data_IF_329090174510
#
_entry.id   IF_329090174510
#
_cell.length_a   1.000
_cell.length_b   1.000
_cell.length_c   1.000
_cell.angle_alpha   90.00
_cell.angle_beta   90.00
_cell.angle_gamma   90.00
#
_symmetry.space_group_name_H-M   'P 1'
#
loop_
_entity.id
_entity.type
_entity.pdbx_description
1 polymer ?
#
# COMPACT_ATOMS: atom_id res chain seq x y z
N UNK A 1 13.52 4.15 -61.12
CA UNK A 1 13.27 2.61 -61.01
C UNK A 1 14.88 2.56 -59.87
N UNK A 2 16.04 2.07 -60.68
CA UNK A 2 17.02 1.87 -59.88
C UNK A 2 17.34 2.30 -58.77
N UNK A 3 16.80 3.53 -58.21
CA UNK A 3 17.36 3.72 -56.62
C UNK A 3 16.01 3.12 -55.77
N UNK A 4 15.08 2.75 -55.99
CA UNK A 4 14.09 1.96 -55.03
C UNK A 4 14.45 0.51 -54.95
N UNK A 5 14.89 -0.74 -56.00
CA UNK A 5 16.21 -1.71 -56.19
C UNK A 5 17.19 -1.45 -55.06
N UNK A 6 18.04 -0.37 -55.12
CA UNK A 6 19.18 -0.42 -54.13
C UNK A 6 18.62 -0.41 -52.79
N UNK A 7 17.31 0.66 -52.71
CA UNK A 7 16.98 0.85 -51.08
C UNK A 7 16.66 -0.86 -50.58
N UNK A 8 16.01 -1.32 -51.51
CA UNK A 8 15.08 -2.48 -50.89
C UNK A 8 16.52 -3.52 -50.89
N UNK A 9 17.33 -3.60 -51.64
CA UNK A 9 18.74 -4.38 -51.22
C UNK A 9 19.39 -3.85 -49.55
N UNK A 10 19.15 -2.75 -49.20
CA UNK A 10 19.93 -2.10 -48.23
C UNK A 10 19.04 -2.54 -47.32
N UNK A 11 17.63 -2.21 -47.48
CA UNK A 11 16.60 -2.67 -46.21
C UNK A 11 16.74 -4.47 -45.89
N UNK A 12 17.06 -5.39 -47.04
CA UNK A 12 17.24 -6.45 -46.64
C UNK A 12 18.68 -6.84 -46.39
N UNK A 13 19.44 -6.29 -46.28
CA UNK A 13 20.68 -6.42 -45.47
C UNK A 13 20.52 -6.53 -44.11
N UNK A 14 20.16 -4.59 -44.05
CA UNK A 14 19.98 -3.93 -42.59
C UNK A 14 19.00 -4.99 -41.62
N UNK A 15 17.56 -5.69 -42.05
CA UNK A 15 17.18 -6.39 -41.52
C UNK A 15 17.69 -7.68 -41.11
N UNK A 16 18.86 -8.71 -42.00
CA UNK A 16 19.71 -9.47 -41.67
C UNK A 16 20.25 -9.56 -40.77
N UNK A 17 20.97 -8.20 -40.45
CA UNK A 17 22.06 -7.61 -39.68
C UNK A 17 21.25 -7.34 -38.43
N UNK A 18 20.33 -6.84 -38.10
CA UNK A 18 19.22 -6.62 -37.08
C UNK A 18 18.67 -8.01 -36.79
N UNK A 19 18.47 -9.01 -37.07
CA UNK A 19 18.34 -9.95 -37.48
C UNK A 19 19.32 -10.82 -36.61
N UNK A 20 20.35 -10.82 -37.02
CA UNK A 20 21.98 -11.52 -36.13
C UNK A 20 22.35 -10.86 -34.89
N UNK A 21 21.84 -9.69 -34.85
CA UNK A 21 22.21 -9.01 -33.74
C UNK A 21 21.69 -9.07 -32.88
N UNK A 22 20.08 -9.19 -32.79
CA UNK A 22 18.75 -9.85 -32.59
C UNK A 22 19.43 -11.38 -31.36
N UNK A 23 19.55 -12.32 -32.59
CA UNK A 23 20.03 -13.55 -32.46
C UNK A 23 21.18 -13.21 -31.53
N UNK A 24 21.98 -12.67 -31.74
CA UNK A 24 23.27 -12.44 -30.90
C UNK A 24 23.36 -12.42 -29.18
N UNK A 25 22.29 -11.27 -29.22
CA UNK A 25 21.83 -10.48 -27.69
C UNK A 25 20.66 -11.42 -27.05
N UNK A 26 19.65 -12.24 -27.97
CA UNK A 26 18.99 -13.40 -27.16
C UNK A 26 20.40 -14.70 -26.96
N UNK A 27 21.21 -14.80 -26.99
CA UNK A 27 22.16 -15.69 -26.51
C UNK A 27 23.06 -14.84 -25.68
N UNK A 28 22.71 -13.46 -24.98
CA UNK A 28 23.54 -12.82 -23.59
C UNK A 28 22.27 -13.48 -23.15
N UNK A 29 22.07 -14.50 -22.83
CA UNK A 29 21.48 -14.43 -21.20
C UNK A 29 21.81 -13.03 -20.33
N UNK A 30 20.60 -12.50 -19.81
CA UNK A 30 21.06 -11.30 -18.62
C UNK A 30 21.83 -12.17 -17.37
N UNK A 31 22.81 -12.36 -17.21
CA UNK A 31 24.04 -12.63 -16.18
C UNK A 31 23.78 -11.63 -15.26
N UNK A 32 22.75 -10.39 -15.02
CA UNK A 32 22.67 -9.67 -13.77
C UNK A 32 21.56 -11.13 -12.63
N UNK A 33 21.97 -11.79 -12.04
CA UNK A 33 21.61 -12.58 -10.76
C UNK A 33 21.63 -10.56 -9.78
N UNK A 34 20.70 -10.62 -10.69
CA UNK A 34 19.65 -9.89 -9.39
C UNK A 34 19.05 -10.32 -8.47
N UNK A 35 19.92 -10.35 -7.54
CA UNK A 35 19.06 -10.99 -6.41
C UNK A 35 18.08 -9.93 -6.02
N UNK A 36 17.05 -10.19 -6.95
CA UNK A 36 15.87 -9.19 -6.72
C UNK A 36 15.12 -9.14 -5.74
N UNK A 37 15.14 -9.93 -4.61
CA UNK A 37 14.94 -9.66 -3.63
C UNK A 37 15.56 -8.58 -2.65
N UNK A 38 16.74 -9.10 -2.46
CA UNK A 38 18.32 -8.03 -1.96
C UNK A 38 18.01 -6.72 -2.68
N UNK A 39 17.56 -6.11 -3.69
CA UNK A 39 17.27 -5.10 -4.06
C UNK A 39 16.00 -4.18 -3.83
N UNK A 40 15.00 -4.82 -4.18
CA UNK A 40 13.85 -4.70 -3.65
C UNK A 40 13.53 -4.15 -2.59
N UNK A 41 14.32 -5.33 -1.35
CA UNK A 41 14.33 -5.28 0.17
C UNK A 41 15.19 -3.79 0.32
N UNK A 42 15.85 -3.48 -0.45
CA UNK A 42 16.58 -1.62 -0.28
C UNK A 42 15.83 -1.02 -0.90
N UNK A 43 14.90 -0.73 -1.59
CA UNK A 43 14.08 0.18 -2.53
C UNK A 43 12.68 0.39 -1.49
N UNK A 44 12.44 -0.91 -0.92
CA UNK A 44 11.10 -0.28 -0.16
C UNK A 44 11.50 0.32 1.44
N UNK A 45 12.79 -0.01 1.55
CA UNK A 45 13.63 0.68 2.92
C UNK A 45 13.81 1.69 2.51
N UNK A 46 14.20 2.39 1.32
CA UNK A 46 14.31 3.42 0.82
C UNK A 46 13.20 4.51 1.26
N UNK A 47 11.89 4.11 0.60
CA UNK A 47 10.76 4.84 0.28
C UNK A 47 10.39 4.81 1.75
N UNK A 48 10.49 3.90 2.39
CA UNK A 48 9.53 4.08 3.67
C UNK A 48 10.13 5.14 4.36
N UNK A 49 11.89 4.79 4.32
CA UNK A 49 12.65 6.52 5.24
C UNK A 49 12.86 7.69 3.95
N UNK A 50 12.31 7.88 2.74
CA UNK A 50 11.57 8.88 2.07
C UNK A 50 10.17 9.62 3.00
N UNK A 51 9.42 8.45 3.33
CA UNK A 51 8.22 8.90 3.52
C UNK A 51 8.20 9.28 4.64
N UNK A 52 9.43 9.24 5.88
CA UNK A 52 9.94 9.41 7.32
C UNK A 52 10.00 8.29 8.13
N UNK A 53 9.66 7.37 7.52
CA UNK A 53 9.92 6.42 8.60
C UNK A 53 11.72 5.51 8.63
N UNK A 54 12.19 5.66 9.90
CA UNK A 54 13.45 5.58 10.08
C UNK A 54 13.64 4.26 9.86
N UNK A 55 13.05 2.49 10.04
CA UNK A 55 13.03 1.64 10.73
C UNK A 55 14.41 1.12 11.62
N UNK A 56 14.58 1.89 12.54
CA UNK A 56 15.62 1.89 12.79
C UNK A 56 15.07 1.02 14.42
N UNK A 57 14.29 0.42 14.68
CA UNK A 57 14.01 -0.39 15.49
C UNK A 57 14.18 -2.10 14.83
N UNK A 58 14.57 -3.12 15.86
CA UNK A 58 14.10 -4.07 15.18
C UNK A 58 13.11 -4.85 15.31
N UNK A 59 11.66 -3.68 15.65
CA UNK A 59 10.81 -4.48 15.50
C UNK A 59 10.04 -4.19 14.69
N UNK A 60 10.60 -3.06 13.79
CA UNK A 60 10.08 -2.29 12.42
C UNK A 60 9.95 -3.44 11.38
N UNK A 61 10.71 -4.27 11.25
CA UNK A 61 11.24 -5.25 10.33
C UNK A 61 10.83 -6.88 11.02
N UNK A 62 10.02 -7.68 9.93
CA UNK A 62 10.09 -9.01 9.94
C UNK A 62 9.09 -9.54 11.80
N UNK A 63 8.46 -8.25 11.90
CA UNK A 63 7.36 -8.45 13.25
C UNK A 63 6.29 -9.98 13.51
N UNK A 64 7.55 -10.49 14.65
CA UNK A 64 5.94 -11.70 14.48
C UNK A 64 5.00 -11.18 15.02
N UNK A 65 3.86 -11.96 14.93
CA UNK A 65 2.59 -12.22 15.27
C UNK A 65 2.01 -13.23 15.64
N UNK A 66 1.02 -13.18 16.77
CA UNK A 66 0.23 -14.47 16.96
C UNK A 66 -1.18 -14.89 15.99
N UNK A 67 -1.30 -15.87 16.32
CA UNK A 67 -2.99 -16.39 16.01
C UNK A 67 -2.92 -16.00 14.28
N UNK A 68 -1.76 -16.39 13.71
CA UNK A 68 -1.50 -16.70 12.25
C UNK A 68 -1.71 -17.96 11.65
N UNK A 69 -2.76 -18.57 10.57
CA UNK A 69 -2.42 -19.88 10.34
C UNK A 69 -2.06 -20.04 9.50
N UNK A 70 -0.60 -21.03 9.98
CA UNK A 70 0.27 -21.65 9.60
C UNK A 70 0.84 -21.39 7.62
N UNK A 71 -0.08 -22.15 6.78
CA UNK A 71 -0.70 -21.70 5.67
C UNK A 71 -0.70 -20.50 4.78
N UNK A 72 -0.71 -19.37 5.45
CA UNK A 72 -0.87 -17.64 4.71
C UNK A 72 0.27 -17.18 5.81
N UNK A 73 1.18 -17.87 6.40
CA UNK A 73 1.86 -16.98 7.40
C UNK A 73 3.32 -17.26 6.64
N UNK A 74 3.59 -18.13 5.58
CA UNK A 74 4.92 -18.27 4.79
C UNK A 74 5.35 -17.16 4.02
N UNK A 75 6.36 -16.38 4.33
CA UNK A 75 7.24 -15.06 3.20
C UNK A 75 7.27 -16.46 1.75
N UNK A 76 7.04 -15.94 0.71
CA UNK A 76 7.16 -17.13 -0.74
C UNK A 76 9.28 -16.34 -0.62
N UNK A 77 9.65 -15.37 -0.07
CA UNK A 77 11.01 -15.74 -0.38
C UNK A 77 11.56 -16.80 0.53
N UNK A 78 10.89 -17.51 1.44
CA UNK A 78 11.62 -17.80 2.02
C UNK A 78 12.90 -19.49 1.74
N UNK A 79 13.59 -19.65 2.37
CA UNK A 79 14.41 -20.72 2.29
C UNK A 79 13.38 -22.05 2.53
N UNK A 80 13.87 -23.32 1.59
CA UNK A 80 12.92 -24.73 2.37
C UNK A 80 12.93 -24.69 3.78
N UNK A 81 14.46 -24.40 4.27
CA UNK A 81 14.53 -24.90 5.82
C UNK A 81 13.97 -23.88 6.61
N UNK A 82 13.56 -22.75 6.23
CA UNK A 82 13.07 -21.59 7.30
C UNK A 82 11.71 -21.91 6.90
N UNK A 83 11.15 -22.06 5.81
CA UNK A 83 9.63 -22.64 5.59
C UNK A 83 9.29 -23.61 6.64
N UNK A 84 10.11 -24.86 6.91
CA UNK A 84 10.07 -26.15 7.59
C UNK A 84 10.36 -25.62 9.24
N UNK A 85 10.76 -24.59 9.41
CA UNK A 85 11.12 -23.73 11.10
C UNK A 85 9.69 -22.90 11.40
N UNK A 86 9.23 -22.14 10.57
CA UNK A 86 8.54 -21.18 10.71
C UNK A 86 6.80 -22.00 10.51
N UNK A 87 6.74 -22.90 9.91
CA UNK A 87 5.54 -24.36 9.60
C UNK A 87 5.60 -25.18 10.31
N UNK A 88 6.00 -25.12 11.59
CA UNK A 88 6.41 -25.96 12.75
C UNK A 88 5.94 -25.07 14.17
N UNK A 89 5.78 -24.36 13.66
CA UNK A 89 4.80 -23.45 15.16
C UNK A 89 3.94 -22.63 14.31
N UNK A 90 2.98 -23.14 14.18
CA UNK A 90 1.98 -23.48 13.74
C UNK A 90 1.19 -22.31 13.63
N UNK A 91 1.23 -21.27 14.80
CA UNK A 91 0.61 -19.94 14.93
C UNK A 91 1.13 -18.66 15.01
N UNK A 92 2.53 -18.25 14.13
CA UNK A 92 3.42 -17.40 14.66
C UNK A 92 3.29 -16.69 13.00
N UNK A 93 3.20 -15.93 12.82
CA UNK A 93 3.43 -14.88 11.40
C UNK A 93 4.41 -14.10 12.00
N UNK A 94 4.73 -13.28 10.39
CA UNK A 94 5.87 -12.52 10.64
C UNK A 94 5.39 -11.26 9.05
N UNK A 95 5.60 -9.99 9.82
CA UNK A 95 4.55 -9.34 9.21
C UNK A 95 6.50 -8.18 8.71
N UNK A 96 6.38 -8.10 7.16
CA UNK A 96 7.67 -7.76 6.90
C UNK A 96 7.96 -6.46 7.21
N UNK A 97 6.93 -4.99 7.05
CA UNK A 97 7.10 -4.07 7.98
C UNK A 97 5.89 -3.82 8.57
N UNK A 98 6.55 -2.95 9.88
CA UNK A 98 5.12 -2.48 11.11
C UNK A 98 5.82 -0.81 10.93
N UNK A 99 4.59 -0.42 11.29
CA UNK A 99 4.51 1.61 11.13
C UNK A 99 4.16 1.71 12.30
N UNK A 100 5.09 2.44 13.21
CA UNK A 100 4.60 2.75 14.47
C UNK A 100 4.63 4.05 14.87
N UNK A 101 2.90 4.56 15.87
CA UNK A 101 2.75 5.84 16.42
C UNK A 101 3.79 5.94 17.49
N UNK A 102 3.85 7.21 17.58
CA UNK A 102 4.36 7.60 19.02
C UNK A 102 4.24 7.18 20.44
N UNK A 103 2.84 6.85 20.28
CA UNK A 103 2.36 6.00 21.42
C UNK A 103 2.48 4.43 21.26
N UNK A 104 3.99 3.83 20.65
CA UNK A 104 3.62 2.80 20.37
C UNK A 104 2.78 1.80 19.94
N UNK A 105 2.18 2.35 18.99
CA UNK A 105 0.29 1.32 18.27
C UNK A 105 0.96 0.74 16.98
N UNK A 106 0.30 0.11 16.80
CA UNK A 106 0.69 0.18 15.11
C UNK A 106 -0.32 1.18 14.25
N UNK A 107 0.45 1.67 13.62
CA UNK A 107 -0.32 2.92 12.48
C UNK A 107 -0.45 2.41 11.06
N UNK A 108 0.46 1.55 10.83
CA UNK A 108 0.10 0.16 9.30
C UNK A 108 0.42 -0.39 9.33
N UNK A 109 0.46 -1.73 8.47
CA UNK A 109 1.77 -2.94 8.10
C UNK A 109 1.83 -2.60 6.86
N UNK A 110 2.80 -2.93 6.19
CA UNK A 110 2.90 -3.27 4.98
C UNK A 110 3.67 -4.36 4.25
N UNK A 111 2.82 -5.55 3.64
CA UNK A 111 3.01 -6.79 3.24
C UNK A 111 4.09 -6.50 1.60
N UNK A 112 5.01 -6.91 1.31
CA UNK A 112 6.03 -6.71 0.29
C UNK A 112 6.24 -8.05 -0.63
N UNK A 113 5.37 -7.74 -1.74
CA UNK A 113 5.63 -9.12 -2.38
C UNK A 113 7.07 -9.25 -3.90
N UNK A 114 7.14 -10.04 -4.38
CA UNK A 114 8.04 -10.07 -5.28
C UNK A 114 7.55 -9.33 -6.66
N UNK A 115 8.58 -8.58 -7.15
CA UNK A 115 8.26 -7.84 -8.01
C UNK A 115 7.51 -7.72 -9.40
N UNK A 116 7.70 -9.29 -9.60
CA UNK A 116 6.93 -9.91 -11.04
C UNK A 116 5.48 -10.09 -10.72
N UNK A 117 5.35 -10.27 -9.44
CA UNK A 117 4.16 -10.43 -8.72
C UNK A 117 2.64 -9.38 -9.23
N UNK A 118 1.65 -9.29 -8.95
CA UNK A 118 0.83 -8.15 -8.66
C UNK A 118 0.50 -8.21 -7.27
N UNK A 119 0.64 -6.91 -7.11
CA UNK A 119 0.82 -7.30 -5.43
C UNK A 119 -0.53 -7.33 -4.48
N UNK A 120 -1.86 -7.26 -5.59
CA UNK A 120 -2.93 -7.89 -4.99
C UNK A 120 -3.11 -9.23 -4.23
N UNK A 121 -1.90 -10.22 -5.00
CA UNK A 121 -2.18 -11.36 -4.26
C UNK A 121 -1.54 -11.18 -2.54
N UNK A 122 -0.92 -10.51 -2.27
CA UNK A 122 -1.02 -10.03 -0.81
C UNK A 122 -1.86 -9.32 -0.17
N UNK A 123 -3.25 -8.97 -0.68
CA UNK A 123 -4.25 -8.43 0.04
C UNK A 123 -4.71 -9.12 1.19
N UNK A 124 -4.88 -10.71 1.10
CA UNK A 124 -5.58 -11.32 2.27
C UNK A 124 -4.34 -11.39 3.38
N UNK A 125 -3.09 -11.75 3.26
CA UNK A 125 -2.18 -11.62 3.82
C UNK A 125 -2.52 -10.76 4.71
N UNK A 126 -2.06 -9.50 4.27
CA UNK A 126 -2.19 -8.08 5.26
C UNK A 126 -3.08 -7.89 5.64
N UNK A 127 -4.35 -8.36 5.49
CA UNK A 127 -5.28 -7.53 6.22
C UNK A 127 -5.31 -9.25 7.33
N UNK A 128 -4.92 -10.13 7.20
CA UNK A 128 -4.63 -11.20 8.16
C UNK A 128 -3.74 -10.28 9.56
N UNK A 129 -2.71 -10.22 9.07
CA UNK A 129 -2.02 -9.41 9.78
C UNK A 129 -2.04 -8.31 10.59
N UNK A 130 -3.50 -7.05 9.87
CA UNK A 130 -3.98 -6.10 10.21
C UNK A 130 -4.96 -6.88 11.47
N UNK A 131 -5.35 -7.44 10.91
CA UNK A 131 -6.15 -8.19 12.58
C UNK A 131 -5.37 -9.22 13.60
N UNK A 132 -4.33 -9.69 13.27
CA UNK A 132 -3.37 -9.61 14.61
C UNK A 132 -2.67 -8.93 15.14
N UNK A 133 -2.19 -7.79 14.20
CA UNK A 133 -1.66 -6.35 15.40
C UNK A 133 -2.78 -5.81 16.21
N UNK A 134 -4.24 -5.91 15.24
CA UNK A 134 -5.41 -5.38 16.27
C UNK A 134 -5.40 -5.79 17.73
N UNK A 135 -5.34 -7.51 17.39
CA UNK A 135 -5.65 -8.28 18.61
C UNK A 135 -4.52 -8.20 19.95
N UNK A 136 -3.72 -7.82 19.25
CA UNK A 136 -1.99 -7.32 19.92
C UNK A 136 -1.88 -6.06 20.87
N UNK A 137 -2.45 -5.17 20.10
CA UNK A 137 -2.42 -3.65 20.33
C UNK A 137 -3.65 -2.84 20.52
N UNK A 138 -4.62 -3.24 19.78
CA UNK A 138 -5.74 -3.09 20.67
C UNK A 138 -6.38 -1.57 19.52
N UNK A 139 -5.41 -1.91 18.34
CA UNK A 139 -5.68 -0.45 17.33
C UNK A 139 -5.48 -1.44 15.87
N UNK A 140 -6.59 -1.17 15.14
CA UNK A 140 -6.46 -1.38 13.78
C UNK A 140 -5.66 -0.56 12.65
N UNK A 141 -4.47 -1.23 12.23
CA UNK A 141 -3.35 -0.55 11.28
C UNK A 141 -3.98 0.12 9.91
N UNK A 142 -3.44 0.77 9.30
CA UNK A 142 -4.10 0.56 7.66
C UNK A 142 -3.10 -0.11 7.25
N UNK A 143 -3.90 -1.08 6.12
CA UNK A 143 -2.93 -1.89 4.99
C UNK A 143 -2.26 -1.21 3.90
N UNK A 144 -0.95 -1.93 3.93
CA UNK A 144 -0.32 -1.55 2.70
C UNK A 144 0.15 -2.70 2.05
N UNK A 145 0.03 -3.16 0.58
CA UNK A 145 0.61 -3.97 -0.20
C UNK A 145 1.34 -3.55 -1.17
N UNK A 146 2.55 -3.85 -1.73
CA UNK A 146 3.41 -3.34 -2.30
C UNK A 146 4.14 -4.74 -3.62
N UNK A 147 4.55 -4.92 -4.35
CA UNK A 147 5.42 -4.75 -4.79
C UNK A 147 7.09 -4.41 -5.29
N UNK A 148 7.02 -3.11 -5.18
CA UNK A 148 7.97 -2.22 -5.19
C UNK A 148 7.70 -1.63 -6.67
N UNK A 149 6.74 -1.68 -7.46
CA UNK A 149 6.43 -0.38 -8.20
C UNK A 149 4.69 0.02 -8.34
N UNK A 150 4.47 -0.76 -7.85
CA UNK A 150 2.90 -0.38 -7.28
C UNK A 150 2.59 -0.26 -5.70
N UNK A 151 2.08 0.98 -5.39
CA UNK A 151 1.73 1.18 -3.92
C UNK A 151 0.42 0.65 -3.65
N UNK A 152 -0.51 -0.30 -3.22
CA UNK A 152 -1.62 -0.08 -2.56
C UNK A 152 -1.75 0.46 -1.26
N UNK A 153 -2.90 1.37 -1.16
CA UNK A 153 -3.37 1.25 0.52
C UNK A 153 -4.78 1.11 0.39
N UNK A 154 -4.50 -0.33 1.85
CA UNK A 154 -5.91 -0.29 2.10
C UNK A 154 -6.75 0.03 3.57
N UNK A 155 -7.95 0.55 3.78
CA UNK A 155 -8.44 1.15 5.07
C UNK A 155 -9.74 0.62 5.00
N UNK A 156 -9.66 -1.26 5.45
CA UNK A 156 -10.74 -1.84 5.44
C UNK A 156 -11.81 -1.79 6.05
N UNK A 157 -11.86 -0.39 7.23
CA UNK A 157 -13.00 -0.09 7.96
C UNK A 157 -13.85 0.54 7.64
N UNK A 158 -13.39 1.34 6.15
CA UNK A 158 -14.07 2.60 5.79
C UNK A 158 -13.56 2.12 4.05
N UNK A 159 -13.00 2.39 3.16
CA UNK A 159 -12.91 2.25 1.93
C UNK A 159 -12.12 0.94 1.09
N UNK A 160 -12.76 0.98 0.11
CA UNK A 160 -11.86 -0.03 -1.06
C UNK A 160 -10.46 0.14 -0.87
N UNK A 161 -9.66 -1.13 -1.06
CA UNK A 161 -8.32 -0.99 -1.85
C UNK A 161 -8.07 0.01 -2.90
N UNK A 162 -7.63 1.04 -2.98
CA UNK A 162 -6.56 1.96 -4.32
C UNK A 162 -5.32 2.23 -4.29
N UNK A 163 -5.19 2.39 -5.62
CA UNK A 163 -3.61 2.82 -5.49
C UNK A 163 -2.94 3.81 -5.33
N UNK A 164 -1.93 4.26 -4.71
CA UNK A 164 -1.17 5.40 -3.99
C UNK A 164 -0.09 5.30 -4.52
N UNK A 165 0.84 6.50 -4.68
CA UNK A 165 2.35 6.84 -5.28
C UNK A 165 3.27 6.45 -4.56
N UNK A 166 3.30 6.55 -2.78
CA UNK A 166 4.46 6.43 -2.31
C UNK A 166 3.69 5.89 -0.78
N UNK A 167 3.93 5.82 0.07
CA UNK A 167 3.73 5.66 1.67
C UNK A 167 3.26 6.53 2.08
N UNK A 168 2.33 7.03 3.36
CA UNK A 168 1.60 7.99 4.17
C UNK A 168 2.73 8.22 5.14
N UNK A 169 2.71 9.49 5.15
CA UNK A 169 3.80 9.90 6.81
C UNK A 169 2.95 9.79 8.07
N UNK A 170 3.51 9.72 9.37
CA UNK A 170 3.22 9.04 10.27
C UNK A 170 1.92 9.91 10.61
N UNK A 171 2.01 10.95 10.48
CA UNK A 171 1.48 12.15 10.99
C UNK A 171 -0.33 12.26 10.13
N UNK A 172 -0.38 11.61 8.42
CA UNK A 172 -0.99 11.52 8.05
C UNK A 172 -2.30 10.27 8.10
N UNK A 173 -1.03 8.74 8.59
CA UNK A 173 -1.70 7.63 8.94
C UNK A 173 -2.64 7.67 10.36
N UNK A 174 -1.93 8.57 11.47
CA UNK A 174 -2.14 9.15 12.80
C UNK A 174 -3.80 9.52 12.34
N UNK A 175 -3.37 10.91 11.17
CA UNK A 175 -4.81 11.56 10.95
C UNK A 175 -6.06 10.37 10.35
N UNK A 176 -5.48 9.46 9.66
CA UNK A 176 -6.53 8.37 9.09
C UNK A 176 -7.17 8.01 10.04
N UNK A 177 -6.31 7.33 11.10
CA UNK A 177 -6.93 6.82 12.10
C UNK A 177 -7.42 7.74 13.21
N UNK A 178 -7.21 8.59 13.40
CA UNK A 178 -8.35 9.67 14.50
C UNK A 178 -9.64 9.66 13.42
N UNK A 179 -9.63 9.73 12.12
CA UNK A 179 -10.89 10.04 11.57
C UNK A 179 -11.83 9.23 12.15
N UNK A 180 -11.06 7.51 12.14
CA UNK A 180 -12.46 6.41 12.29
C UNK A 180 -12.98 6.62 13.71
N UNK A 181 -12.17 7.16 14.60
CA UNK A 181 -12.66 7.52 15.84
C UNK A 181 -13.64 8.50 15.72
N UNK A 182 -13.88 10.05 15.42
CA UNK A 182 -14.30 10.98 15.16
C UNK A 182 -14.81 10.85 14.03
N UNK A 183 -15.61 10.44 13.30
CA UNK A 183 -16.59 10.28 12.21
C UNK A 183 -18.33 9.86 13.05
N UNK A 184 -18.78 11.34 12.97
CA UNK A 184 -20.38 11.25 13.12
C UNK A 184 -21.09 10.76 12.38
N UNK A 185 -22.21 10.05 12.43
CA UNK A 185 -23.13 9.93 11.50
C UNK A 185 -23.61 11.47 11.08
N UNK A 186 -23.74 11.70 10.17
CA UNK A 186 -24.13 13.00 9.36
C UNK A 186 -25.63 13.10 9.76
N UNK A 187 -26.99 11.84 9.81
CA UNK A 187 -27.85 12.05 10.43
C UNK A 187 -28.09 12.44 11.81
N UNK A 188 -26.92 11.79 12.64
CA UNK A 188 -26.91 11.80 13.53
C UNK A 188 -26.56 14.29 14.04
N UNK A 189 -26.08 14.41 13.29
CA UNK A 189 -25.61 15.56 13.58
C UNK A 189 -27.03 16.75 13.81
N UNK A 190 -26.71 16.94 14.91
CA UNK A 190 -27.91 18.25 15.10
C UNK A 190 -26.76 19.48 14.61
N UNK A 191 -27.62 19.89 13.50
CA UNK A 191 -27.09 21.39 12.85
C UNK A 191 -27.38 22.47 14.07
N UNK A 192 -26.61 23.11 14.64
CA UNK A 192 -26.63 24.59 15.05
C UNK A 192 -25.79 25.15 13.80
N UNK A 193 -27.62 25.65 13.44
CA UNK A 193 -27.43 26.97 12.66
C UNK A 193 -27.20 27.79 13.56
N UNK A 194 -25.73 28.69 13.24
CA UNK A 194 -25.96 30.01 14.08
C UNK A 194 -26.28 30.62 13.04
N UNK A 195 -27.47 31.11 12.39
CA UNK A 195 -27.44 32.30 11.89
C UNK A 195 -26.95 33.99 12.38
N UNK A 196 -25.36 33.50 11.93
CA UNK A 196 -25.13 34.54 12.10
C UNK A 196 -26.10 35.91 11.08
N UNK A 197 -26.92 36.61 11.66
CA UNK A 197 -27.54 37.59 11.35
C UNK A 197 -25.99 38.38 10.58
N UNK A 198 -25.69 39.33 9.40
CA UNK A 198 -25.44 40.15 9.05
C UNK A 198 -26.69 41.39 9.09
N UNK A 199 -26.03 42.57 9.63
CA UNK A 199 -26.28 43.59 10.17
C UNK A 199 -27.10 43.89 8.99
N UNK A 200 -28.31 43.88 8.19
CA UNK A 200 -28.75 44.64 6.92
C UNK A 200 -29.61 45.79 7.97
N UNK A 201 -28.86 47.17 7.29
CA UNK A 201 -29.63 47.87 7.72
C UNK A 201 -31.34 48.25 6.92
N UNK A 202 -32.03 47.34 7.28
CA UNK A 202 -33.28 47.60 7.05
C UNK A 202 -33.89 46.87 7.88
N UNK A 203 -35.09 47.37 8.38
CA UNK A 203 -36.03 47.04 9.19
C UNK A 203 -37.40 46.76 8.32
N UNK A 204 -37.15 45.34 8.35
CA UNK A 204 -38.31 44.31 8.16
C UNK A 204 -39.13 44.18 9.58
N UNK A 205 -40.71 44.89 8.85
CA UNK A 205 -41.47 44.64 10.71
C UNK A 205 -42.34 43.48 10.57
N UNK A 206 -42.66 42.38 11.24
CA UNK A 206 -42.86 40.99 11.44
C UNK A 206 -44.28 41.11 10.40
N UNK A 207 -44.52 39.90 9.83
CA UNK A 207 -45.71 39.83 9.42
C UNK A 207 -45.85 38.59 9.95
N UNK A 208 -47.36 38.07 10.56
CA UNK A 208 -47.37 36.94 11.48
C UNK A 208 -47.97 35.43 10.13
N UNK A 209 -47.22 34.40 9.86
CA UNK A 209 -47.89 33.53 9.07
C UNK A 209 -47.87 32.34 10.54
N UNK A 210 -49.26 32.08 10.16
CA UNK A 210 -49.83 31.19 11.01
C UNK A 210 -50.17 29.68 10.01
N UNK A 211 -49.23 28.91 10.05
CA UNK A 211 -49.49 27.34 9.23
C UNK A 211 -50.56 26.56 10.37
N UNK A 212 -51.72 26.42 10.05
CA UNK A 212 -52.47 25.43 10.69
C UNK A 212 -51.48 24.00 9.85
N UNK A 213 -52.05 23.03 10.70
CA UNK A 213 -51.23 21.37 11.02
C UNK A 213 -52.98 20.82 10.24
N UNK A 214 -52.99 20.31 9.09
CA UNK A 214 -54.09 19.18 9.21
C UNK A 214 -52.89 17.72 8.35
#
# INVERSE_FOLDING_TARGET
MADKDKLDVEIKLLRTEVAKAKKAAEKIQDDHDYNEAETRDRWIDEWLKESGWPLDQKRDREFPVTGMNSRLSLRESSTADERAFRGAKGDIGFVDYVLWGDDGKPLAVVEAKRTRRDPRVGEQQAKLYADCLEAMYGQRPIIFYTNGYEYWIWDDCVYAPRRVQGFYKKAELELLILRRSSRRDLASATERIVCVSIPSRRKCRPSSIAIHAA
#
